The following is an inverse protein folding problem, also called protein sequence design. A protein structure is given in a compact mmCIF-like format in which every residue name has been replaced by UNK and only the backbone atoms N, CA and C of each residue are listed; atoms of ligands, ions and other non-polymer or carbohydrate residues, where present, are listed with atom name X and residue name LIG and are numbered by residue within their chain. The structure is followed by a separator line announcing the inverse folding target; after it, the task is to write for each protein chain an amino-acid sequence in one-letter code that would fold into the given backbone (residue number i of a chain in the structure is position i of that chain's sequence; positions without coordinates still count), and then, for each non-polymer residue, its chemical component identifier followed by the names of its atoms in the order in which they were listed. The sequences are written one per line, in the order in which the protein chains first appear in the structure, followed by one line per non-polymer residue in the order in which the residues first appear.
data_IF_524809700784
#
_entry.id   IF_524809700784
#
_cell.length_a   1.000
_cell.length_b   1.000
_cell.length_c   1.000
_cell.angle_alpha   90.00
_cell.angle_beta   90.00
_cell.angle_gamma   90.00
#
_symmetry.space_group_name_H-M   'P 1'
#
loop_
_entity.id
_entity.type
_entity.pdbx_description
1 polymer ?
#
# COMPACT_ATOMS: atom_id res chain seq x y z
N UNK A 1 6.74 15.48 25.09
CA UNK A 1 6.05 16.06 23.58
C UNK A 1 6.07 14.88 22.64
N UNK A 2 5.03 14.31 22.37
CA UNK A 2 5.04 13.16 21.85
C UNK A 2 5.31 12.94 20.55
N UNK A 3 6.31 11.48 19.93
CA UNK A 3 6.49 11.02 19.35
C UNK A 3 5.93 9.29 18.84
N UNK A 4 4.64 9.06 18.57
CA UNK A 4 3.92 7.87 18.24
C UNK A 4 4.02 7.92 16.91
N UNK A 5 5.08 7.21 16.67
CA UNK A 5 5.22 6.61 15.29
C UNK A 5 4.04 5.52 14.64
N UNK A 6 2.99 6.45 14.30
CA UNK A 6 2.11 5.44 13.79
C UNK A 6 2.38 4.97 12.34
N UNK A 7 3.05 3.61 12.32
CA UNK A 7 2.73 2.56 11.35
C UNK A 7 1.56 2.45 10.81
N UNK A 8 1.26 3.34 9.74
CA UNK A 8 -0.46 2.92 9.13
C UNK A 8 -0.19 1.49 8.12
N UNK A 9 -1.57 0.44 8.46
CA UNK A 9 -0.85 -0.65 8.04
C UNK A 9 -2.01 -0.85 6.77
N UNK A 10 -1.95 -0.95 5.68
CA UNK A 10 -3.10 -0.89 4.59
C UNK A 10 -3.01 -2.21 4.28
N UNK A 11 -4.17 -2.63 3.21
CA UNK A 11 -3.64 -3.62 2.52
C UNK A 11 -4.34 -2.80 0.64
N UNK A 12 -3.30 -4.11 -0.05
CA UNK A 12 -3.55 -3.53 -1.61
C UNK A 12 -4.45 -4.74 -1.99
N UNK A 13 -5.34 -3.96 -2.79
CA UNK A 13 -6.60 -5.27 -2.84
C UNK A 13 -6.62 -5.97 -4.28
N UNK A 14 -6.54 -7.55 -4.45
CA UNK A 14 -7.40 -8.32 -5.23
C UNK A 14 -7.31 -9.89 -4.19
N UNK A 15 -8.49 -10.34 -3.33
CA UNK A 15 -9.10 -11.89 -2.67
C UNK A 15 -8.43 -11.50 -1.53
N UNK A 16 -9.26 -12.64 -0.65
CA UNK A 16 -9.43 -12.68 0.54
C UNK A 16 -7.87 -13.77 1.56
N UNK A 17 -7.00 -13.45 0.44
CA UNK A 17 -5.74 -13.95 1.15
C UNK A 17 -4.25 -12.96 0.75
N UNK A 18 -4.61 -11.43 1.25
CA UNK A 18 -3.90 -10.81 0.34
C UNK A 18 -2.80 -10.18 1.41
N UNK A 19 -1.72 -9.86 0.61
CA UNK A 19 -0.35 -9.55 1.57
C UNK A 19 -1.00 -7.83 2.31
N UNK A 20 -1.12 -7.87 3.63
CA UNK A 20 -0.62 -7.26 3.83
C UNK A 20 0.49 -5.66 4.07
N UNK A 21 0.48 -4.74 4.28
CA UNK A 21 1.61 -4.13 3.93
C UNK A 21 1.32 -2.57 4.46
N UNK A 22 2.62 -2.47 5.11
CA UNK A 22 2.90 -1.28 6.62
C UNK A 22 3.85 -0.04 5.79
N UNK A 23 3.38 0.94 6.04
CA UNK A 23 4.07 1.94 5.91
C UNK A 23 4.61 2.37 7.01
N UNK A 24 5.87 2.80 6.39
CA UNK A 24 6.56 2.90 7.99
C UNK A 24 7.47 4.25 7.26
N UNK A 25 8.14 5.36 8.11
CA UNK A 25 9.13 6.78 7.69
C UNK A 25 10.14 6.01 7.19
N UNK A 26 10.73 6.63 6.34
CA UNK A 26 11.61 6.24 5.87
C UNK A 26 12.73 7.65 4.60
N UNK A 27 13.32 8.00 5.13
CA UNK A 27 13.89 9.42 4.23
C UNK A 27 13.05 10.24 4.01
N UNK A 28 12.81 10.49 2.91
CA UNK A 28 11.69 11.85 3.00
C UNK A 28 10.34 11.39 2.17
N UNK A 29 9.84 9.74 2.47
CA UNK A 29 8.68 9.47 2.56
C UNK A 29 8.61 8.03 3.45
N UNK A 30 7.98 7.45 2.74
CA UNK A 30 8.08 5.92 3.67
C UNK A 30 8.59 5.13 2.55
N UNK A 31 8.93 3.74 3.46
CA UNK A 31 9.37 2.48 3.07
C UNK A 31 7.76 1.68 3.07
N UNK A 32 7.44 0.82 1.99
CA UNK A 32 6.01 0.04 1.91
C UNK A 32 7.08 -1.67 2.53
N UNK A 33 6.40 -1.67 3.43
CA UNK A 33 6.73 -3.22 3.81
C UNK A 33 5.91 -4.69 3.97
N UNK A 34 5.82 -5.66 3.27
CA UNK A 34 5.38 -6.22 3.62
C UNK A 34 5.08 -7.75 5.15
N UNK A 35 3.84 -7.10 5.46
CA UNK A 35 3.59 -7.44 7.19
C UNK A 35 4.09 -9.40 6.85
N UNK A 36 4.53 -10.11 7.70
CA UNK A 36 4.76 -11.19 7.89
C UNK A 36 3.16 -11.61 8.95
N UNK A 37 3.34 -13.12 9.17
CA UNK A 37 2.23 -13.53 10.08
C UNK A 37 3.11 -13.59 11.53
N UNK A 38 2.24 -13.40 12.61
CA UNK A 38 3.25 -13.06 14.03
C UNK A 38 3.81 -14.50 13.94
N UNK A 39 5.38 -14.61 14.47
CA UNK A 39 6.01 -15.90 14.61
C UNK A 39 6.63 -16.23 13.19
N UNK A 40 6.96 -15.49 12.36
CA UNK A 40 7.66 -15.72 10.99
C UNK A 40 8.98 -15.16 11.05
N UNK A 41 10.10 -16.43 10.26
CA UNK A 41 11.07 -16.06 10.74
C UNK A 41 11.41 -15.95 9.54
N UNK A 42 10.75 -15.27 8.49
CA UNK A 42 10.83 -14.82 7.28
C UNK A 42 11.98 -13.40 7.09
N UNK A 43 12.58 -12.92 6.50
CA UNK A 43 13.31 -11.37 6.61
C UNK A 43 12.11 -10.94 5.78
N UNK A 44 12.38 -9.11 6.52
CA UNK A 44 11.93 -8.39 6.10
C UNK A 44 11.98 -7.96 4.48
N UNK A 45 10.54 -7.74 3.90
CA UNK A 45 10.55 -7.59 2.54
C UNK A 45 9.91 -6.30 2.18
N UNK A 46 10.29 -5.90 1.36
CA UNK A 46 10.19 -3.99 1.28
C UNK A 46 9.48 -3.62 -0.87
N UNK A 47 8.60 -3.23 -0.65
CA UNK A 47 8.47 -2.81 -2.53
C UNK A 47 9.74 -1.34 -2.50
N UNK A 48 10.25 -2.20 -3.53
CA UNK A 48 11.22 -1.41 -4.43
C UNK A 48 11.74 -1.74 -5.69
N UNK A 49 13.05 -1.41 -6.77
CA UNK A 49 12.72 -1.56 -8.02
C UNK A 49 14.40 -2.68 -8.19
N UNK A 50 14.07 -4.06 -8.83
CA UNK A 50 14.84 -4.45 -9.05
C UNK A 50 16.24 -4.24 -10.43
N UNK A 51 15.50 -3.30 -11.03
CA UNK A 51 15.92 -3.29 -12.65
C UNK A 51 16.87 -1.76 -12.21
N UNK A 52 16.57 -0.61 -11.28
CA UNK A 52 16.95 0.54 -11.58
C UNK A 52 15.53 1.49 -11.77
N UNK A 53 15.88 2.60 -11.51
CA UNK A 53 14.86 3.57 -12.21
C UNK A 53 14.71 3.87 -13.37
N UNK A 54 13.41 3.39 -14.38
CA UNK A 54 13.62 3.57 -15.56
C UNK A 54 12.16 3.53 -15.83
N UNK A 55 11.86 4.35 -16.93
CA UNK A 55 10.07 4.06 -17.39
C UNK A 55 9.80 2.55 -17.31
N UNK A 56 8.50 2.06 -16.79
CA UNK A 56 8.09 0.68 -16.72
C UNK A 56 8.95 -0.25 -16.28
N UNK A 57 9.83 0.14 -15.53
CA UNK A 57 10.64 -0.46 -14.66
C UNK A 57 9.53 -1.50 -13.30
N UNK A 58 9.83 -2.75 -12.99
CA UNK A 58 8.54 -3.36 -12.24
C UNK A 58 8.75 -2.82 -11.29
N UNK A 59 7.83 -3.13 -10.28
CA UNK A 59 7.56 -3.19 -8.63
C UNK A 59 7.58 -3.79 -8.23
N UNK A 60 8.81 -4.41 -7.69
CA UNK A 60 8.46 -5.57 -6.62
C UNK A 60 9.54 -5.75 -5.68
N UNK A 61 9.23 -6.68 -4.68
CA UNK A 61 9.90 -6.93 -3.43
C UNK A 61 11.29 -7.52 -3.40
N UNK A 62 11.81 -6.93 -1.93
CA UNK A 62 13.38 -7.27 -1.68
C UNK A 62 13.78 -6.96 -0.56
N UNK A 63 14.31 -7.33 -0.26
CA UNK A 63 15.23 -7.33 1.62
C UNK A 63 15.64 -5.68 1.53
N UNK A 64 15.81 -5.08 0.02
CA UNK A 64 16.35 -3.48 0.17
C UNK A 64 15.02 -2.23 0.23
N UNK A 65 14.99 -1.62 1.54
CA UNK A 65 13.82 -0.73 1.09
C UNK A 65 14.17 0.30 0.62
N UNK A 66 12.71 0.98 -0.34
CA UNK A 66 12.91 2.39 -1.09
C UNK A 66 11.95 2.80 -0.34
N UNK A 67 12.30 4.32 -0.76
CA UNK A 67 11.94 5.61 -0.28
C UNK A 67 10.75 6.21 -1.07
N UNK A 68 9.65 6.18 -0.75
CA UNK A 68 8.48 6.84 -2.00
C UNK A 68 7.49 7.11 -1.48
N UNK A 69 6.98 8.47 -1.48
CA UNK A 69 5.97 10.03 -1.32
C UNK A 69 4.93 9.15 -1.21
N UNK A 70 4.07 9.65 -0.80
CA UNK A 70 2.65 9.53 -0.57
C UNK A 70 1.85 10.54 -0.66
N UNK A 71 1.23 10.83 -2.21
CA UNK A 71 0.67 11.77 -2.30
C UNK A 71 -0.81 11.49 -2.12
N UNK A 72 -1.57 12.26 -1.45
CA UNK A 72 -3.53 12.24 -1.38
C UNK A 72 -4.12 12.31 -2.71
N UNK A 73 -4.73 12.03 -3.27
CA UNK A 73 -5.49 12.11 -4.15
C UNK A 73 -6.80 12.83 -4.25
N UNK A 74 -6.69 14.08 -3.63
CA UNK A 74 -8.38 14.89 -3.45
C UNK A 74 -9.03 14.76 -4.65
N UNK A 75 -9.79 14.16 -5.13
CA UNK A 75 -11.21 14.08 -5.97
C UNK A 75 -12.27 14.27 -5.31
N UNK A 76 -13.10 14.90 -5.44
CA UNK A 76 -14.30 15.37 -5.17
C UNK A 76 -15.56 14.02 -5.83
N UNK A 77 -14.99 12.79 -6.36
CA UNK A 77 -15.10 11.67 -7.12
C UNK A 77 -15.17 10.88 -6.10
N UNK A 78 -14.62 10.82 -5.01
CA UNK A 78 -13.79 9.96 -4.19
C UNK A 78 -13.94 10.22 -2.40
N UNK A 79 -15.03 11.24 -2.18
CA UNK A 79 -15.48 11.52 -1.15
C UNK A 79 -15.62 10.18 -0.09
N UNK A 80 -14.67 10.12 0.94
CA UNK A 80 -14.28 8.24 2.41
C UNK A 80 -13.71 7.45 1.76
N UNK A 81 -13.03 8.16 0.92
CA UNK A 81 -11.41 6.85 0.73
C UNK A 81 -10.42 7.84 0.75
N UNK A 82 -9.48 7.50 1.04
CA UNK A 82 -8.00 7.92 1.00
C UNK A 82 -7.30 7.07 -0.55
N UNK A 83 -7.40 7.60 -1.35
CA UNK A 83 -6.67 7.44 -2.61
C UNK A 83 -5.52 8.12 -2.35
N UNK A 84 -4.33 7.42 -2.87
CA UNK A 84 -3.32 8.19 -3.37
C UNK A 84 -2.49 7.52 -4.60
N UNK A 85 -1.53 8.52 -4.55
CA UNK A 85 -0.32 8.04 -5.73
C UNK A 85 0.71 7.74 -4.96
N UNK A 86 1.62 6.73 -5.15
CA UNK A 86 3.14 6.47 -4.18
C UNK A 86 3.87 6.54 -5.40
N UNK A 87 4.58 7.16 -4.89
CA UNK A 87 5.11 8.26 -5.93
C UNK A 87 6.82 8.33 -5.49
N UNK A 88 8.10 7.86 -6.58
CA UNK A 88 9.36 7.75 -6.10
C UNK A 88 9.90 9.12 -5.34
N UNK A 89 11.46 9.11 -4.09
CA UNK A 89 11.17 9.92 -3.62
C UNK A 89 11.71 11.10 -4.18
N UNK A 90 12.84 11.22 -5.34
CA UNK A 90 13.34 11.50 -5.51
C UNK A 90 12.85 12.51 -7.28
N UNK A 91 11.59 11.64 -8.18
CA UNK A 91 11.76 11.67 -9.18
C UNK A 91 9.53 12.25 -9.46
N UNK A 92 9.17 12.65 -10.46
CA UNK A 92 7.74 12.49 -10.79
C UNK A 92 7.45 11.30 -10.91
N UNK A 93 8.18 9.89 -10.74
CA UNK A 93 8.18 8.45 -11.13
C UNK A 93 6.73 7.98 -10.30
N UNK A 94 5.68 7.25 -10.74
CA UNK A 94 4.88 6.67 -9.52
C UNK A 94 4.17 5.27 -10.16
N UNK A 95 3.67 4.43 -8.75
CA UNK A 95 3.05 3.03 -9.69
C UNK A 95 1.93 3.62 -10.28
N UNK A 96 1.91 2.71 -11.35
CA UNK A 96 1.32 1.92 -12.64
C UNK A 96 1.35 0.67 -12.32
N UNK A 97 -0.23 0.68 -12.30
CA UNK A 97 -1.40 -0.69 -12.89
C UNK A 97 -0.84 -0.87 -14.43
N UNK A 98 0.08 -1.61 -14.94
CA UNK A 98 0.55 -2.21 -16.42
C UNK A 98 -1.10 -2.63 -17.18
N UNK A 99 -0.68 -2.20 -18.26
CA UNK A 99 -1.78 -2.42 -19.74
C UNK A 99 -2.88 -1.77 -18.97
N UNK A 100 -2.62 -0.24 -18.89
CA UNK A 100 -3.66 0.83 -18.81
C UNK A 100 -4.65 0.30 -17.32
N UNK A 101 -4.01 -0.29 -16.39
CA UNK A 101 -4.95 -0.43 -15.32
C UNK A 101 -6.07 -2.20 -15.41
N UNK A 102 -5.64 -3.08 -16.39
CA UNK A 102 -6.33 -4.10 -16.50
C UNK A 102 -5.89 -5.24 -15.43
N UNK A 103 -6.76 -5.40 -14.94
CA UNK A 103 -7.56 -6.31 -13.57
C UNK A 103 -7.21 -7.63 -13.75
N UNK A 104 -6.34 -8.12 -14.76
CA UNK A 104 -5.75 -9.62 -14.69
C UNK A 104 -5.23 -9.80 -13.88
N UNK A 105 -4.92 -11.35 -13.33
CA UNK A 105 -4.46 -11.55 -12.57
C UNK A 105 -3.06 -11.54 -12.92
N UNK A 106 -1.69 -11.38 -12.18
CA UNK A 106 -0.40 -11.28 -13.11
C UNK A 106 0.19 -9.96 -13.54
N UNK A 107 -0.64 -9.44 -13.75
CA UNK A 107 -0.42 -7.68 -14.11
C UNK A 107 0.63 -6.90 -13.08
N UNK A 108 1.36 -6.55 -13.64
CA UNK A 108 2.93 -5.60 -12.83
C UNK A 108 2.62 -4.66 -12.46
N UNK A 109 2.84 -4.34 -11.62
CA UNK A 109 3.11 -2.90 -10.97
C UNK A 109 4.12 -2.31 -11.24
N UNK A 110 4.33 -1.38 -11.86
CA UNK A 110 5.67 -0.49 -13.18
C UNK A 110 5.82 0.61 -12.51
N UNK A 111 6.82 1.76 -12.97
CA UNK A 111 7.00 2.93 -12.56
C UNK A 111 6.08 3.41 -13.88
N UNK A 112 5.56 4.91 -14.13
CA UNK A 112 5.55 5.60 -15.20
C UNK A 112 5.32 6.73 -14.64
N UNK A 113 5.76 7.61 -15.96
CA UNK A 113 5.12 9.16 -15.53
C UNK A 113 4.27 9.20 -14.75
N UNK A 114 4.08 10.29 -14.11
CA UNK A 114 2.77 10.71 -13.05
C UNK A 114 1.84 11.23 -13.78
N UNK A 115 0.72 11.04 -13.89
CA UNK A 115 -0.52 11.93 -14.69
C UNK A 115 -1.60 11.63 -13.75
N UNK A 116 -2.48 12.42 -13.02
CA UNK A 116 -3.50 12.86 -12.24
C UNK A 116 -4.60 12.38 -13.01
N UNK A 117 -4.89 12.22 -14.10
CA UNK A 117 -5.80 11.71 -15.05
C UNK A 117 -5.58 10.17 -15.40
N UNK A 118 -5.01 9.85 -15.09
CA UNK A 118 -5.19 8.38 -14.99
C UNK A 118 -5.39 7.40 -13.78
N UNK A 119 -6.11 6.76 -14.27
CA UNK A 119 -6.82 6.10 -12.48
C UNK A 119 -5.61 5.12 -12.33
N UNK A 120 -5.03 4.20 -13.35
CA UNK A 120 -3.93 2.97 -13.13
C UNK A 120 -2.90 3.44 -12.14
N UNK A 121 -3.16 4.83 -11.65
CA UNK A 121 -2.37 5.31 -10.70
C UNK A 121 -2.76 5.66 -9.67
N UNK A 122 -3.94 5.53 -9.32
CA UNK A 122 -4.47 6.00 -8.50
C UNK A 122 -4.28 4.62 -7.46
N UNK A 123 -4.11 4.44 -5.91
CA UNK A 123 -4.18 3.74 -5.37
C UNK A 123 -5.36 3.85 -3.89
N UNK A 124 -6.28 2.94 -3.79
CA UNK A 124 -6.79 2.91 -2.88
C UNK A 124 -6.40 2.59 -1.28
N UNK A 125 -5.88 3.14 -0.31
CA UNK A 125 -5.93 2.52 1.06
C UNK A 125 -7.14 1.86 1.51
N UNK A 126 -6.63 0.43 2.18
CA UNK A 126 -8.14 0.23 2.97
C UNK A 126 -7.48 -0.49 4.52
N UNK A 127 -7.90 0.45 5.59
CA UNK A 127 -7.34 -0.05 6.80
C UNK A 127 -7.59 -1.75 7.36
N UNK A 128 -6.37 -2.36 8.08
CA UNK A 128 -7.02 -3.65 8.45
C UNK A 128 -7.75 -3.49 9.59
N UNK A 129 -8.37 -2.36 10.34
CA UNK A 129 -9.42 -2.73 11.76
C UNK A 129 -10.61 -2.49 10.75
N UNK A 130 -10.81 -2.27 9.22
CA UNK A 130 -11.93 -2.13 9.11
C UNK A 130 -12.90 -3.59 9.09
N UNK A 131 -11.71 -4.60 8.85
CA UNK A 131 -12.43 -5.98 8.96
C UNK A 131 -12.16 -6.52 10.22
N UNK A 132 -13.27 -6.24 11.01
CA UNK A 132 -13.52 -6.32 12.52
C UNK A 132 -14.81 -7.66 12.58
N UNK A 133 -14.19 -9.05 12.15
CA UNK A 133 -14.84 -9.91 12.63
C UNK A 133 -16.49 -10.71 12.45
N UNK A 134 -16.57 -11.51 11.86
CA UNK A 134 -17.46 -12.46 11.60
C UNK A 134 -17.27 -13.00 13.06
N UNK A 135 -18.79 -12.77 14.09
CA UNK A 135 -18.94 -13.62 15.33
C UNK A 135 -17.89 -13.29 16.61
N UNK A 136 -18.63 -11.93 17.07
CA UNK A 136 -19.17 -11.99 18.62
C UNK A 136 -20.33 -11.70 18.41
N UNK A 137 -20.96 -12.99 18.98
CA UNK A 137 -22.76 -12.79 19.26
C UNK A 137 -22.60 -12.21 20.43
N UNK A 138 -23.63 -11.32 20.85
CA UNK A 138 -24.01 -10.97 22.26
C UNK A 138 -24.19 -11.96 22.95
N UNK A 139 -24.14 -12.21 23.94
CA UNK A 139 -24.68 -12.67 25.29
C UNK A 139 -24.60 -12.39 26.58
N UNK A 140 -26.00 -11.69 26.19
CA UNK A 140 -26.52 -10.86 27.51
C UNK A 140 -26.55 -12.11 28.72
N UNK A 141 -26.36 -11.84 29.97
CA UNK A 141 -26.27 -12.90 31.09
C UNK A 141 -26.05 -12.00 32.11
N UNK A 142 -27.41 -12.25 32.69
CA UNK A 142 -28.36 -11.52 33.93
C UNK A 142 -27.43 -11.64 35.21
N UNK A 143 -27.71 -10.02 35.67
CA UNK A 143 -27.61 -10.23 37.44
C UNK A 143 -28.16 -11.22 37.90
N UNK A 144 -27.38 -11.92 39.14
CA UNK A 144 -28.27 -12.34 40.47
C UNK A 144 -27.70 -11.91 41.14
#
# INVERSE_FOLDING_TARGET
MCSVSCAIRLRLTISYHLPQWEFQPFGLGYTIRKVHPKGSSRPDLYCTMLEGLSNRSTVAVSPYPAAWRVQIVDDETHKGFEYIRLVWSTTEMVWDLAWWGNSSDGNKVQLFGGNSSQLCQNWKLIPVDEVASPGTSTRTGALG
#
